data_IF_645640971177
#
_entry.id   IF_645640971177
#
_cell.length_a   1.000
_cell.length_b   1.000
_cell.length_c   1.000
_cell.angle_alpha   90.00
_cell.angle_beta   90.00
_cell.angle_gamma   90.00
#
_symmetry.space_group_name_H-M   'P 1'
#
loop_
_entity.id
_entity.type
_entity.pdbx_description
1 polymer ?
#
# COMPACT_ATOMS: atom_id res chain seq x y z
N UNK A 1 -0.28 11.36 -16.12
CA UNK A 1 0.71 10.08 -15.27
C UNK A 1 0.55 8.91 -15.44
N UNK A 2 1.17 7.90 -16.03
CA UNK A 2 0.50 6.67 -16.00
C UNK A 2 0.74 5.72 -14.96
N UNK A 3 0.74 6.17 -13.84
CA UNK A 3 0.91 5.16 -12.50
C UNK A 3 -0.32 4.35 -11.85
N UNK A 4 -0.10 3.35 -12.20
CA UNK A 4 -1.17 2.79 -11.97
C UNK A 4 -1.71 2.46 -10.50
N UNK A 5 -0.55 2.75 -9.45
CA UNK A 5 -0.60 1.97 -8.05
C UNK A 5 0.30 3.04 -6.62
N UNK A 6 -0.30 3.90 -6.17
CA UNK A 6 0.40 4.65 -5.07
C UNK A 6 0.35 4.08 -3.81
N UNK A 7 1.26 4.24 -3.13
CA UNK A 7 1.59 3.55 -1.64
C UNK A 7 1.75 4.91 -0.67
N UNK A 8 0.91 5.59 0.17
CA UNK A 8 1.04 6.46 1.06
C UNK A 8 1.39 5.86 2.14
N UNK A 9 2.63 6.12 2.68
CA UNK A 9 3.25 5.49 3.59
C UNK A 9 3.76 6.35 4.98
N UNK A 10 3.11 6.12 6.36
CA UNK A 10 3.15 6.82 7.31
C UNK A 10 4.03 6.11 8.04
N UNK A 11 5.65 6.53 7.83
CA UNK A 11 6.62 6.03 9.09
C UNK A 11 7.12 6.56 10.14
N UNK A 12 5.98 7.13 11.01
CA UNK A 12 5.82 8.13 12.00
C UNK A 12 5.28 8.00 12.90
N UNK A 13 4.05 7.52 12.31
CA UNK A 13 2.41 7.14 13.04
C UNK A 13 1.92 6.04 13.02
N UNK A 14 1.03 5.56 12.95
CA UNK A 14 0.46 4.18 13.30
C UNK A 14 0.87 2.77 12.64
N UNK A 15 1.77 2.51 11.68
CA UNK A 15 1.87 1.77 11.20
C UNK A 15 1.46 1.94 9.59
N UNK A 16 0.45 2.60 9.34
CA UNK A 16 -0.34 1.92 8.09
C UNK A 16 0.36 2.13 6.73
N UNK A 17 -0.25 1.85 5.76
CA UNK A 17 -0.05 2.14 4.61
C UNK A 17 -1.52 2.50 3.85
N UNK A 18 -1.70 3.45 2.64
CA UNK A 18 -2.50 3.64 2.35
C UNK A 18 -1.94 3.32 1.31
N UNK A 19 -3.08 2.81 0.19
CA UNK A 19 -3.26 2.02 -1.12
C UNK A 19 -3.60 2.70 -2.50
N UNK A 20 -3.44 3.47 -3.28
CA UNK A 20 -4.23 4.48 -3.94
C UNK A 20 -4.55 4.03 -5.23
N UNK A 21 -5.31 3.02 -6.56
CA UNK A 21 -5.24 3.09 -7.43
C UNK A 21 -5.72 3.80 -8.28
N UNK A 22 -5.31 3.92 -9.47
CA UNK A 22 -5.34 4.67 -10.69
C UNK A 22 -7.24 4.63 -11.06
N UNK A 23 -7.51 3.36 -11.02
CA UNK A 23 -9.10 2.98 -11.50
C UNK A 23 -9.80 3.69 -10.11
N UNK A 24 -9.34 4.00 -8.95
CA UNK A 24 -10.48 4.64 -8.31
C UNK A 24 -9.69 5.58 -7.08
N UNK A 25 -9.02 6.71 -7.69
CA UNK A 25 -8.16 7.20 -6.59
C UNK A 25 -8.31 8.32 -5.62
N UNK A 26 -9.70 8.26 -5.67
CA UNK A 26 -10.07 8.85 -4.20
C UNK A 26 -10.71 8.06 -2.72
N UNK A 27 -10.59 6.54 -3.21
CA UNK A 27 -10.70 5.56 -2.62
C UNK A 27 -8.81 4.95 -2.12
N UNK A 28 -8.61 4.57 -0.80
CA UNK A 28 -7.66 3.88 -0.60
C UNK A 28 -8.03 2.54 0.58
N UNK A 29 -7.40 1.47 0.04
CA UNK A 29 -7.07 0.41 0.65
C UNK A 29 -5.87 0.58 1.80
N UNK A 30 -6.19 0.70 3.01
CA UNK A 30 -5.88 0.43 4.17
C UNK A 30 -5.09 -0.89 4.49
N UNK A 31 -3.64 -0.78 4.78
CA UNK A 31 -3.17 -1.42 5.72
C UNK A 31 -2.34 -1.81 6.66
N UNK A 32 -2.21 -2.39 7.60
CA UNK A 32 -2.16 -2.05 8.97
C UNK A 32 -0.62 -3.33 9.58
N UNK A 33 -0.16 -3.24 10.77
CA UNK A 33 0.53 -4.19 11.30
C UNK A 33 0.10 -5.58 11.29
N UNK A 34 0.66 -6.63 10.85
CA UNK A 34 -0.01 -8.30 10.73
C UNK A 34 -0.28 -8.18 9.32
N UNK A 35 -0.79 -7.02 8.38
CA UNK A 35 -1.18 -7.42 7.37
C UNK A 35 -0.02 -8.05 6.35
N UNK A 36 -0.72 -8.18 5.04
CA UNK A 36 0.16 -8.05 3.78
C UNK A 36 -0.85 -6.91 2.63
N UNK A 37 -0.02 -6.06 2.65
CA UNK A 37 -0.15 -5.19 1.62
C UNK A 37 0.62 -5.31 -0.34
N UNK A 38 -0.11 -5.17 -0.89
CA UNK A 38 0.11 -5.30 -2.19
C UNK A 38 0.09 -4.15 -3.13
N UNK A 39 0.50 -4.72 -4.56
CA UNK A 39 0.77 -3.70 -5.58
C UNK A 39 -0.31 -4.25 -6.77
N UNK A 40 -1.38 -4.66 -6.13
CA UNK A 40 -1.93 -5.02 -7.80
C UNK A 40 -2.79 -3.46 -8.10
N UNK A 41 -2.42 -3.28 -9.71
CA UNK A 41 -1.89 -4.04 -11.29
C UNK A 41 -0.62 -3.62 -11.41
N UNK A 42 0.05 -3.37 -10.78
CA UNK A 42 1.40 -2.63 -10.94
C UNK A 42 2.34 -3.21 -10.93
N UNK A 43 2.46 -4.37 -9.97
CA UNK A 43 3.10 -5.89 -9.80
C UNK A 43 2.40 -6.67 -9.41
N UNK A 44 1.73 -7.63 -10.26
CA UNK A 44 1.16 -9.06 -10.33
C UNK A 44 1.74 -9.75 -9.51
N UNK A 45 1.11 -10.63 -8.62
CA UNK A 45 0.99 -11.04 -7.91
C UNK A 45 2.12 -10.90 -6.31
N UNK A 46 2.83 -9.74 -6.27
CA UNK A 46 3.70 -9.24 -5.30
C UNK A 46 2.48 -8.81 -3.71
N UNK A 47 3.03 -9.47 -2.63
CA UNK A 47 3.26 -8.73 -1.59
C UNK A 47 3.72 -8.25 -0.68
N UNK A 48 3.70 -8.03 0.35
CA UNK A 48 4.81 -7.68 1.31
C UNK A 48 4.28 -7.84 3.12
N UNK A 49 4.91 -7.99 4.05
CA UNK A 49 4.24 -7.76 5.45
C UNK A 49 4.54 -6.16 5.66
N UNK A 50 3.48 -6.12 6.30
CA UNK A 50 3.58 -4.39 6.88
C UNK A 50 4.56 -4.31 7.68
N UNK A 51 4.77 -5.29 8.88
CA UNK A 51 5.37 -4.87 9.78
C UNK A 51 7.32 -5.07 8.94
N UNK A 52 7.51 -5.91 8.18
CA UNK A 52 8.70 -5.90 7.62
C UNK A 52 9.12 -4.04 7.03
N UNK A 53 8.41 -3.27 6.63
CA UNK A 53 8.46 -2.08 6.79
C UNK A 53 9.16 -1.24 7.86
N UNK A 54 9.18 -1.36 9.27
CA UNK A 54 9.11 -0.61 10.13
C UNK A 54 10.01 -1.30 11.53
N UNK A 55 10.69 -2.60 10.81
CA UNK A 55 11.52 -3.06 11.39
C UNK A 55 13.27 -2.58 11.35
#
# INVERSE_FOLDING_TARGET
AGTQVVWDVDLLGEDIIRVYREATPEESTIYRKGDQAEAEPAVPGWSMSVDSLFD
#
